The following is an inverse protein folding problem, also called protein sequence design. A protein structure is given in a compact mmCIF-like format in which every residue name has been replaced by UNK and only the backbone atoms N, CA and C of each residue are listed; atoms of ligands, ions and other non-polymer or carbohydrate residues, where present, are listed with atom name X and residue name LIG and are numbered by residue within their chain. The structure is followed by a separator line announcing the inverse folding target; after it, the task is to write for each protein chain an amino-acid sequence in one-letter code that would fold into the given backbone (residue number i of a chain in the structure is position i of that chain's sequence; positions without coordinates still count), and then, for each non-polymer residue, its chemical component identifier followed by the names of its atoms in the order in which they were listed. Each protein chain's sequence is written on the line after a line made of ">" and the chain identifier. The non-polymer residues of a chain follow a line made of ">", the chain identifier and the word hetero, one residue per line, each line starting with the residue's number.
data_IF_883279426016
#
_entry.id   IF_883279426016
#
_cell.length_a   1.000
_cell.length_b   1.000
_cell.length_c   1.000
_cell.angle_alpha   90.00
_cell.angle_beta   90.00
_cell.angle_gamma   90.00
#
_symmetry.space_group_name_H-M   'P 1'
#
loop_
_entity.id
_entity.type
_entity.pdbx_description
1 polymer ?
#
# COMPACT_ATOMS: atom_id res chain seq x y z
N UNK A 1 36.27 15.53 14.86
CA UNK A 1 35.40 15.70 13.69
C UNK A 1 35.90 14.61 12.87
N UNK A 2 34.95 13.25 12.63
CA UNK A 2 35.13 12.71 11.41
C UNK A 2 35.40 12.83 9.74
N UNK A 3 36.05 13.18 9.32
CA UNK A 3 35.87 13.49 8.12
C UNK A 3 36.01 12.58 6.62
N UNK A 4 35.08 11.85 6.09
CA UNK A 4 35.19 10.98 4.92
C UNK A 4 34.56 12.12 3.61
N UNK A 5 35.73 10.86 2.35
CA UNK A 5 36.11 11.71 1.11
C UNK A 5 35.38 10.64 0.76
N UNK A 6 34.88 11.64 -0.73
CA UNK A 6 34.65 10.23 -2.08
C UNK A 6 34.10 8.73 -1.22
N UNK A 7 33.25 8.94 -0.80
CA UNK A 7 32.29 8.31 -0.40
C UNK A 7 31.18 7.63 -0.69
N UNK A 8 30.13 6.28 -0.54
CA UNK A 8 29.36 5.65 -0.13
C UNK A 8 28.48 6.44 0.65
N UNK A 9 27.30 7.40 0.85
CA UNK A 9 26.61 7.68 2.04
C UNK A 9 25.44 6.08 1.96
N UNK A 10 25.47 5.11 3.24
CA UNK A 10 23.99 4.75 2.83
C UNK A 10 23.01 4.92 4.17
N UNK A 11 22.07 5.76 4.02
CA UNK A 11 20.98 5.58 4.76
C UNK A 11 20.08 4.47 4.80
N UNK A 12 20.26 3.44 5.97
CA UNK A 12 19.68 2.68 6.49
C UNK A 12 18.71 2.78 7.49
N UNK A 13 17.11 1.94 7.46
CA UNK A 13 16.59 1.76 8.64
C UNK A 13 16.16 0.04 7.79
N UNK A 14 15.41 -0.59 9.26
CA UNK A 14 15.64 -1.98 9.34
C UNK A 14 13.65 -1.71 9.24
N UNK A 15 12.93 -2.59 9.09
CA UNK A 15 11.65 -2.65 9.00
C UNK A 15 11.19 -4.00 9.70
N UNK A 16 9.82 -4.25 10.65
CA UNK A 16 9.64 -5.06 10.88
C UNK A 16 9.99 -6.43 10.79
N UNK A 17 9.69 -6.99 9.27
CA UNK A 17 9.97 -8.47 9.10
C UNK A 17 11.31 -8.40 8.29
N UNK A 18 12.04 -7.49 8.43
CA UNK A 18 13.51 -7.49 7.74
C UNK A 18 14.55 -8.53 8.93
N UNK A 19 15.19 -9.69 7.88
CA UNK A 19 15.67 -10.43 8.28
C UNK A 19 17.18 -10.90 7.43
N UNK A 20 18.02 -11.84 7.62
CA UNK A 20 19.37 -11.71 7.11
C UNK A 20 18.99 -12.07 5.44
N UNK A 21 17.70 -12.14 5.40
CA UNK A 21 17.68 -12.44 3.54
C UNK A 21 17.48 -10.91 3.21
N UNK A 22 16.96 -10.08 3.47
CA UNK A 22 16.77 -8.47 3.36
C UNK A 22 18.14 -8.03 3.00
N UNK A 23 19.23 -8.31 4.18
CA UNK A 23 20.58 -7.91 4.13
C UNK A 23 21.53 -8.27 3.34
N UNK A 24 21.35 -9.31 2.74
CA UNK A 24 21.78 -10.22 1.70
C UNK A 24 21.47 -9.62 0.25
N UNK A 25 20.30 -9.53 0.05
CA UNK A 25 19.80 -8.20 -1.30
C UNK A 25 20.03 -7.16 -0.68
N UNK A 26 20.44 -6.83 0.29
CA UNK A 26 21.25 -5.23 0.22
C UNK A 26 22.80 -4.93 -0.09
N UNK A 27 23.16 -6.19 0.37
CA UNK A 27 24.46 -6.35 0.41
C UNK A 27 24.94 -6.21 -1.28
N UNK A 28 24.22 -7.12 -1.59
CA UNK A 28 24.34 -7.26 -3.26
C UNK A 28 23.87 -5.76 -3.83
N UNK A 29 22.90 -5.46 -3.68
CA UNK A 29 23.19 -3.85 -4.47
C UNK A 29 23.66 -3.20 -4.41
N UNK A 30 24.40 -2.96 -2.79
CA UNK A 30 25.11 -2.16 -2.39
C UNK A 30 26.88 -2.34 -3.41
N UNK A 31 26.86 -3.61 -3.42
CA UNK A 31 28.07 -3.85 -4.22
C UNK A 31 28.20 -3.77 -5.74
N UNK A 32 26.88 -3.80 -6.66
CA UNK A 32 26.66 -3.64 -7.87
C UNK A 32 26.46 -2.13 -8.06
N UNK A 33 26.10 -1.09 -6.97
CA UNK A 33 25.92 0.10 -6.56
C UNK A 33 27.55 0.54 -6.52
N UNK A 34 28.37 0.10 -5.35
CA UNK A 34 29.59 0.77 -5.61
C UNK A 34 30.83 0.19 -6.52
N UNK A 35 30.28 -0.81 -7.56
CA UNK A 35 31.43 -1.33 -8.21
C UNK A 35 31.19 -0.27 -9.86
N UNK A 36 29.63 0.11 -10.02
CA UNK A 36 29.41 1.38 -10.76
C UNK A 36 30.08 2.71 -10.61
N UNK A 37 30.20 3.03 -9.52
CA UNK A 37 30.64 4.52 -9.03
C UNK A 37 32.02 4.52 -8.42
N UNK A 38 32.66 2.93 -8.67
CA UNK A 38 34.26 2.81 -8.98
C UNK A 38 34.95 2.62 -7.16
N UNK A 39 34.11 1.68 -6.11
CA UNK A 39 34.46 0.66 -5.35
C UNK A 39 35.24 2.13 -4.10
N UNK A 40 34.36 2.76 -3.72
CA UNK A 40 34.49 3.62 -2.61
C UNK A 40 33.92 3.10 -1.41
N UNK A 41 34.55 3.59 -0.15
CA UNK A 41 33.88 3.82 1.16
C UNK A 41 32.94 3.95 1.15
N UNK A 42 31.93 2.78 1.85
CA UNK A 42 30.71 2.83 2.58
C UNK A 42 30.24 3.54 4.37
N UNK A 43 30.00 4.18 3.92
CA UNK A 43 29.56 4.84 5.63
C UNK A 43 27.76 4.67 5.81
N UNK A 44 27.59 3.82 6.25
CA UNK A 44 26.44 2.93 7.12
C UNK A 44 26.06 3.90 8.42
N UNK A 45 24.71 4.61 7.90
CA UNK A 45 24.08 5.69 8.67
C UNK A 45 22.96 5.52 9.39
N UNK A 46 22.53 4.62 9.97
CA UNK A 46 21.20 4.16 10.61
C UNK A 46 20.44 5.30 10.59
N UNK A 47 19.31 5.34 10.13
CA UNK A 47 18.51 5.95 10.08
C UNK A 47 17.29 6.25 10.39
N UNK A 48 16.16 5.57 10.90
CA UNK A 48 14.95 5.53 11.48
C UNK A 48 13.71 6.20 10.77
N UNK A 49 14.22 7.50 10.59
CA UNK A 49 12.64 7.93 9.50
C UNK A 49 12.80 7.78 7.94
N UNK A 50 13.31 6.94 7.66
CA UNK A 50 13.01 6.09 5.96
C UNK A 50 11.90 5.50 5.95
N UNK A 51 11.29 4.63 7.10
CA UNK A 51 10.32 3.84 7.11
C UNK A 51 9.24 4.25 8.85
N UNK A 52 7.82 3.82 8.03
CA UNK A 52 7.05 3.65 9.38
C UNK A 52 6.91 2.50 10.03
N UNK A 53 7.03 1.37 9.45
CA UNK A 53 7.14 0.11 9.86
C UNK A 53 8.58 -0.20 10.77
N UNK A 54 9.08 0.35 10.95
CA UNK A 54 10.81 0.73 11.86
C UNK A 54 10.43 -1.03 12.38
N UNK A 55 11.55 -1.78 12.57
CA UNK A 55 11.92 -2.66 13.56
C UNK A 55 12.48 -2.32 15.15
N UNK A 56 11.60 -3.21 16.11
CA UNK A 56 12.31 -2.75 17.10
C UNK A 56 13.53 -2.81 17.53
N UNK A 57 13.70 -1.30 18.13
CA UNK A 57 15.51 -1.11 18.49
C UNK A 57 16.28 -2.13 18.47
N UNK A 58 16.46 -2.97 18.98
CA UNK A 58 16.99 -4.44 19.58
C UNK A 58 17.93 -5.11 18.02
N UNK A 59 16.45 -5.44 17.41
CA UNK A 59 16.06 -6.08 16.18
C UNK A 59 16.94 -4.87 15.13
N UNK A 60 17.03 -4.10 14.74
CA UNK A 60 17.55 -2.91 13.75
C UNK A 60 18.79 -2.69 14.32
N UNK A 61 19.68 -2.58 15.97
CA UNK A 61 20.86 -2.33 16.30
C UNK A 61 21.33 -3.65 15.67
N UNK A 62 21.17 -4.89 15.94
CA UNK A 62 21.51 -6.16 15.63
C UNK A 62 21.93 -6.13 13.69
N UNK A 63 20.58 -5.89 13.41
CA UNK A 63 20.57 -6.33 11.71
C UNK A 63 21.71 -5.03 11.27
N UNK A 64 21.57 -3.80 11.23
CA UNK A 64 22.79 -3.03 11.00
C UNK A 64 24.00 -3.23 11.57
N UNK A 65 24.52 -3.95 12.27
CA UNK A 65 25.52 -4.40 12.94
C UNK A 65 25.72 -6.20 11.80
N UNK A 66 25.12 -7.04 11.49
CA UNK A 66 25.69 -7.92 10.56
C UNK A 66 25.57 -7.05 9.28
N UNK A 67 24.64 -6.16 9.17
CA UNK A 67 25.12 -5.93 7.24
C UNK A 67 26.42 -5.34 7.14
N UNK A 68 27.36 -4.63 8.44
CA UNK A 68 28.44 -4.35 8.00
C UNK A 68 29.57 -5.17 8.00
N UNK A 69 29.11 -6.31 8.88
CA UNK A 69 29.76 -7.42 8.82
C UNK A 69 29.75 -8.10 7.37
N UNK A 70 28.05 -8.28 6.60
CA UNK A 70 28.81 -8.87 5.50
C UNK A 70 29.34 -8.06 4.74
N UNK A 71 28.98 -6.61 4.15
CA UNK A 71 30.03 -6.03 3.29
C UNK A 71 31.70 -5.70 3.69
N UNK A 72 32.05 -5.83 5.04
CA UNK A 72 33.54 -6.04 5.08
C UNK A 72 33.71 -7.42 4.52
N UNK A 73 32.85 -8.75 5.22
CA UNK A 73 33.31 -9.68 4.63
C UNK A 73 33.58 -10.23 2.78
N UNK A 74 32.41 -9.00 2.04
CA UNK A 74 32.86 -8.89 0.84
C UNK A 74 34.06 -7.95 0.59
N UNK A 75 34.83 -7.32 0.83
CA UNK A 75 36.09 -6.93 0.73
C UNK A 75 35.89 -5.09 0.53
N UNK A 76 34.52 -4.65 1.21
CA UNK A 76 34.55 -3.13 1.49
C UNK A 76 34.78 -2.49 2.35
N UNK A 77 35.06 -1.55 2.33
CA UNK A 77 36.17 -0.50 3.49
C UNK A 77 34.34 -0.08 4.12
N UNK A 78 33.92 -0.15 4.93
CA UNK A 78 32.65 0.09 5.87
C UNK A 78 32.84 1.16 6.96
N UNK A 79 32.47 1.87 7.49
CA UNK A 79 32.65 2.70 8.56
C UNK A 79 30.60 3.03 9.07
N UNK A 80 30.62 2.55 10.36
CA UNK A 80 29.38 2.70 10.70
C UNK A 80 29.36 3.56 11.68
N UNK A 81 28.04 4.70 11.75
CA UNK A 81 27.79 5.39 12.52
C UNK A 81 27.07 4.96 13.44
N UNK A 82 27.28 5.90 14.97
CA UNK A 82 26.11 5.51 16.07
C UNK A 82 24.74 5.30 16.06
N UNK A 83 24.58 3.89 16.48
CA UNK A 83 22.99 3.68 16.28
C UNK A 83 22.40 3.99 17.70
N UNK A 84 21.37 5.18 17.45
CA UNK A 84 20.13 5.12 18.58
C UNK A 84 20.71 7.05 19.33
N UNK A 85 21.45 7.68 18.33
CA UNK A 85 22.26 8.61 18.39
C UNK A 85 20.89 9.89 17.68
N UNK A 86 21.23 10.97 18.43
CA UNK A 86 20.67 12.85 17.49
C UNK A 86 22.01 12.41 16.81
N UNK A 87 22.73 12.79 15.44
CA UNK A 87 23.57 13.21 14.99
C UNK A 87 23.30 14.06 14.18
N UNK A 88 24.66 15.39 14.15
CA UNK A 88 25.08 16.29 13.43
C UNK A 88 26.00 16.08 12.40
N UNK A 89 25.64 16.13 10.82
CA UNK A 89 26.77 15.66 9.99
C UNK A 89 26.26 17.33 8.48
N UNK A 90 27.30 16.94 8.17
CA UNK A 90 27.23 17.82 6.61
C UNK A 90 27.65 17.14 5.69
N UNK A 91 26.97 17.06 4.80
CA UNK A 91 27.28 16.35 3.66
C UNK A 91 27.11 17.01 2.59
N UNK A 92 28.31 16.34 1.25
CA UNK A 92 28.40 17.19 -0.10
C UNK A 92 27.79 15.75 -1.22
N UNK A 93 27.37 16.38 -1.91
CA UNK A 93 26.81 15.23 -3.01
C UNK A 93 26.94 15.86 -4.29
N UNK A 94 27.88 15.07 -4.79
CA UNK A 94 28.03 15.62 -6.91
C UNK A 94 26.78 15.61 -7.97
N UNK A 95 26.02 15.38 -7.26
CA UNK A 95 24.74 16.00 -8.24
C UNK A 95 24.65 15.25 -9.82
N UNK A 96 25.20 14.44 -10.27
CA UNK A 96 25.20 13.33 -11.36
C UNK A 96 23.80 12.27 -11.15
N UNK A 97 23.60 12.63 -12.13
CA UNK A 97 22.31 11.55 -12.58
C UNK A 97 22.66 10.36 -12.11
N UNK A 98 22.13 9.54 -10.69
CA UNK A 98 22.34 8.29 -9.93
C UNK A 98 23.16 8.67 -8.53
N UNK A 99 23.51 9.90 -8.29
CA UNK A 99 23.74 10.02 -7.02
C UNK A 99 23.40 9.80 -5.71
N UNK A 100 21.68 9.92 -6.04
CA UNK A 100 21.10 9.60 -5.12
C UNK A 100 19.98 8.19 -5.53
N UNK A 101 20.25 7.57 -4.75
CA UNK A 101 19.42 6.17 -5.05
C UNK A 101 18.85 5.78 -3.99
N UNK A 102 17.16 5.52 -4.06
CA UNK A 102 16.36 4.80 -3.35
C UNK A 102 16.38 3.38 -3.35
N UNK A 103 16.35 2.73 -2.20
CA UNK A 103 16.65 0.94 -2.35
C UNK A 103 15.28 0.42 -1.29
N UNK A 104 14.24 -0.51 -1.54
CA UNK A 104 13.74 -1.41 -0.48
C UNK A 104 13.88 -2.85 -0.96
N UNK A 105 13.83 -3.61 -0.28
CA UNK A 105 14.63 -5.12 0.34
C UNK A 105 13.04 -5.45 1.23
N UNK A 106 12.50 -6.54 0.09
CA UNK A 106 11.16 -7.01 0.89
C UNK A 106 11.04 -8.50 1.20
N UNK A 107 12.34 -9.33 0.55
CA UNK A 107 12.34 -10.80 0.80
C UNK A 107 11.29 -11.42 -0.19
N UNK A 108 10.72 -12.71 1.02
CA UNK A 108 9.76 -13.57 0.17
C UNK A 108 8.72 -12.35 -0.04
N UNK A 109 8.19 -13.44 -0.98
CA UNK A 109 6.69 -12.92 -1.15
C UNK A 109 5.03 -13.28 0.23
N UNK A 110 5.66 -14.21 0.72
CA UNK A 110 4.84 -14.36 2.14
C UNK A 110 5.51 -13.12 3.36
N UNK A 111 6.18 -12.95 3.28
CA UNK A 111 6.76 -11.63 4.22
C UNK A 111 6.08 -9.92 3.42
N UNK A 112 6.32 -10.18 2.47
CA UNK A 112 5.04 -9.04 2.24
C UNK A 112 4.38 -9.32 1.74
N UNK A 113 3.31 -10.16 1.91
CA UNK A 113 2.09 -10.65 2.09
C UNK A 113 1.47 -10.68 3.28
N UNK A 114 2.51 -10.14 4.47
CA UNK A 114 2.41 -10.68 5.67
C UNK A 114 2.59 -8.95 6.35
N UNK A 115 3.28 -8.05 5.38
CA UNK A 115 3.25 -6.44 5.59
C UNK A 115 1.87 -6.19 5.80
N UNK A 116 1.80 -6.51 4.54
CA UNK A 116 0.31 -5.73 4.06
C UNK A 116 -1.00 -6.40 5.10
N UNK A 117 -0.92 -7.61 5.45
CA UNK A 117 -1.64 -8.28 6.52
C UNK A 117 -1.73 -7.27 7.91
N UNK A 118 -0.68 -7.20 7.98
CA UNK A 118 -0.57 -6.32 10.00
C UNK A 118 -0.27 -4.82 9.36
N UNK A 119 -0.38 -4.48 8.15
CA UNK A 119 -0.69 -2.92 8.38
C UNK A 119 -2.53 -2.73 7.66
N UNK A 120 -2.83 -3.63 7.67
CA UNK A 120 -4.52 -3.89 7.48
C UNK A 120 -4.94 -4.74 8.64
N UNK A 121 -4.41 -4.59 9.96
CA UNK A 121 -4.67 -5.29 11.38
C UNK A 121 -5.14 -6.24 11.31
N UNK A 122 -5.27 -6.83 10.02
CA UNK A 122 -5.04 -8.72 10.18
C UNK A 122 -4.70 -9.70 11.07
N UNK A 123 -2.91 -9.28 10.84
CA UNK A 123 -1.94 -9.86 11.86
C UNK A 123 -1.08 -9.02 12.21
N UNK A 124 -1.34 -9.26 13.84
CA UNK A 124 -0.71 -8.57 14.64
C UNK A 124 1.20 -8.37 14.18
N UNK A 125 1.91 -7.14 14.63
CA UNK A 125 3.30 -7.01 14.41
C UNK A 125 4.18 -7.71 14.36
N UNK A 126 3.82 -8.95 16.02
CA UNK A 126 4.50 -10.07 16.00
C UNK A 126 4.15 -11.19 15.64
N UNK A 127 3.24 -11.26 14.16
CA UNK A 127 3.27 -12.34 13.35
C UNK A 127 4.41 -12.91 12.71
N UNK A 128 4.14 -14.03 12.12
CA UNK A 128 5.22 -14.72 11.09
C UNK A 128 4.31 -15.20 9.70
N UNK A 129 4.79 -15.51 8.92
CA UNK A 129 4.56 -15.95 7.68
C UNK A 129 3.37 -17.35 8.55
N UNK A 130 4.05 -18.07 9.20
CA UNK A 130 2.89 -19.45 9.13
C UNK A 130 1.94 -18.81 9.95
N UNK A 131 1.46 -17.59 10.67
CA UNK A 131 0.47 -17.17 11.59
C UNK A 131 -0.55 -16.07 10.83
N UNK A 132 -0.50 -16.65 9.59
CA UNK A 132 -1.08 -15.76 8.28
C UNK A 132 -2.49 -16.63 8.56
N UNK A 133 -3.42 -16.17 8.22
CA UNK A 133 -5.35 -16.87 8.17
C UNK A 133 -5.08 -17.88 6.94
N UNK A 134 -5.49 -18.88 6.74
CA UNK A 134 -5.52 -20.12 6.33
C UNK A 134 -5.78 -19.96 4.85
N UNK A 135 -6.86 -18.79 4.69
CA UNK A 135 -7.11 -18.06 3.33
C UNK A 135 -5.94 -17.52 2.46
N UNK A 136 -4.95 -16.69 3.61
CA UNK A 136 -4.00 -16.12 3.02
C UNK A 136 -3.09 -17.00 2.42
N UNK A 137 -2.99 -18.11 2.64
CA UNK A 137 -1.94 -19.41 2.37
C UNK A 137 -2.11 -19.47 0.49
N UNK A 138 -3.40 -20.12 0.51
CA UNK A 138 -4.54 -20.30 -0.51
C UNK A 138 -3.95 -18.83 -1.50
N UNK A 139 -3.48 -17.42 -1.18
CA UNK A 139 -3.06 -16.48 -2.39
C UNK A 139 -1.99 -16.42 -2.40
N UNK A 140 -1.05 -17.16 -1.65
CA UNK A 140 0.80 -16.90 -1.57
C UNK A 140 0.77 -18.39 -2.62
N UNK A 141 -0.03 -19.36 -2.65
CA UNK A 141 0.37 -20.50 -3.16
C UNK A 141 -0.16 -20.49 -4.95
N UNK A 142 -1.29 -19.69 -5.15
CA UNK A 142 -1.50 -19.42 -6.60
C UNK A 142 -0.38 -18.51 -7.05
N UNK A 143 0.16 -18.00 -6.81
CA UNK A 143 1.33 -17.12 -7.10
C UNK A 143 1.12 -16.19 -8.07
N UNK A 144 0.76 -15.26 -7.20
CA UNK A 144 0.86 -14.10 -7.60
C UNK A 144 1.78 -13.31 -8.33
N UNK A 145 2.06 -13.80 -9.94
CA UNK A 145 2.73 -12.68 -10.88
C UNK A 145 2.98 -11.60 -10.79
N UNK A 146 3.87 -11.10 -10.25
CA UNK A 146 4.56 -9.81 -10.37
C UNK A 146 4.67 -9.17 -11.62
N UNK A 147 4.02 -8.52 -12.86
CA UNK A 147 4.04 -8.30 -13.83
C UNK A 147 5.24 -6.75 -14.08
N UNK A 148 5.91 -6.57 -15.14
CA UNK A 148 7.08 -5.87 -15.02
C UNK A 148 7.03 -4.19 -15.27
N UNK A 149 5.49 -3.55 -15.60
CA UNK A 149 5.35 -2.25 -15.68
C UNK A 149 3.62 -1.78 -15.48
N UNK A 150 3.42 -0.79 -14.81
CA UNK A 150 2.37 -0.04 -14.31
C UNK A 150 1.55 0.01 -15.87
N UNK A 151 1.75 0.29 -16.67
CA UNK A 151 0.93 0.38 -17.91
C UNK A 151 0.32 -0.99 -18.55
N UNK A 152 1.17 -1.85 -18.79
CA UNK A 152 1.06 -3.29 -18.74
C UNK A 152 0.25 -3.87 -17.50
N UNK A 153 0.54 -3.66 -16.17
CA UNK A 153 -0.50 -4.10 -14.91
C UNK A 153 -1.92 -3.58 -15.02
N UNK A 154 -1.79 -2.28 -15.44
CA UNK A 154 -3.39 -1.75 -15.49
C UNK A 154 -4.31 -2.01 -17.20
N UNK A 155 -3.89 -2.25 -17.89
CA UNK A 155 -4.05 -2.65 -19.01
C UNK A 155 -4.72 -4.43 -19.04
N UNK A 156 -4.14 -5.19 -18.05
CA UNK A 156 -4.25 -6.64 -17.99
C UNK A 156 -5.38 -6.55 -16.38
N UNK A 157 -5.21 -5.51 -15.58
CA UNK A 157 -6.78 -4.99 -14.59
C UNK A 157 -7.36 -4.27 -15.07
N UNK A 158 -7.78 -4.03 -16.29
CA UNK A 158 -9.31 -3.38 -16.83
C UNK A 158 -9.60 -4.71 -17.65
N UNK A 159 -8.26 -5.46 -18.19
CA UNK A 159 -9.28 -6.53 -19.10
C UNK A 159 -9.88 -7.35 -18.39
N UNK A 160 -8.99 -7.64 -16.87
CA UNK A 160 -9.85 -9.01 -16.40
C UNK A 160 -10.97 -8.57 -15.62
N UNK A 161 -11.13 -7.34 -15.29
CA UNK A 161 -12.11 -6.76 -14.96
C UNK A 161 -13.65 -6.71 -16.07
N UNK A 162 -13.06 -6.24 -17.40
CA UNK A 162 -13.82 -6.39 -18.47
C UNK A 162 -14.72 -7.90 -18.76
N UNK A 163 -13.54 -8.91 -18.66
CA UNK A 163 -13.61 -10.19 -19.03
C UNK A 163 -14.77 -10.77 -17.72
N UNK A 164 -14.47 -10.14 -16.32
CA UNK A 164 -15.12 -10.79 -15.03
C UNK A 164 -16.72 -10.24 -15.28
N UNK A 165 -16.62 -8.90 -15.45
CA UNK A 165 -18.08 -8.33 -15.57
C UNK A 165 -19.17 -9.20 -16.42
N UNK A 166 -18.33 -9.66 -17.90
CA UNK A 166 -18.92 -9.77 -19.34
C UNK A 166 -19.20 -11.20 -18.92
N UNK A 167 -18.45 -12.30 -18.02
CA UNK A 167 -19.07 -13.52 -17.81
C UNK A 167 -19.55 -13.62 -16.75
N UNK A 168 -19.77 -12.45 -15.78
CA UNK A 168 -21.01 -12.95 -14.78
C UNK A 168 -21.79 -11.79 -15.03
N UNK A 169 -22.14 -11.46 -15.72
CA UNK A 169 -23.60 -10.42 -15.77
C UNK A 169 -24.55 -10.08 -14.16
N UNK A 170 -24.15 -11.17 -13.55
CA UNK A 170 -24.88 -10.82 -12.38
C UNK A 170 -23.57 -10.98 -11.45
N UNK A 171 -23.88 -10.18 -10.16
CA UNK A 171 -23.07 -10.06 -9.08
C UNK A 171 -23.42 -9.29 -8.20
N UNK A 172 -22.24 -9.68 -7.17
CA UNK A 172 -21.91 -8.32 -6.73
C UNK A 172 -20.44 -7.74 -6.19
N UNK A 173 -20.19 -6.36 -6.13
CA UNK A 173 -18.55 -5.83 -6.90
C UNK A 173 -18.04 -4.89 -5.63
N UNK A 174 -17.36 -5.50 -5.10
CA UNK A 174 -16.54 -4.15 -4.19
C UNK A 174 -15.50 -3.68 -4.71
N UNK A 175 -15.87 -2.56 -4.34
CA UNK A 175 -14.72 -1.35 -4.90
C UNK A 175 -14.24 -0.31 -3.22
N UNK A 176 -13.34 -0.73 -2.86
CA UNK A 176 -12.22 0.12 -2.63
C UNK A 176 -11.16 0.23 -3.08
N UNK A 177 -11.29 2.02 -3.07
CA UNK A 177 -10.75 2.54 -4.03
C UNK A 177 -9.98 3.98 -3.23
N UNK A 178 -8.48 3.76 -2.97
CA UNK A 178 -7.35 4.54 -2.64
C UNK A 178 -6.80 5.56 -3.61
N UNK A 179 -7.04 6.32 -4.60
CA UNK A 179 -6.39 6.95 -5.07
C UNK A 179 -7.03 8.65 -4.98
N UNK A 180 -6.46 9.18 -3.64
CA UNK A 180 -6.17 10.58 -3.78
C UNK A 180 -4.53 10.72 -3.22
N UNK A 181 -3.77 10.77 -4.02
CA UNK A 181 -2.13 10.82 -4.11
C UNK A 181 -2.08 11.38 -5.35
N UNK A 182 -2.19 11.10 -6.35
CA UNK A 182 -1.71 11.15 -7.54
C UNK A 182 -1.79 12.69 -8.53
N UNK A 183 -1.18 13.74 -8.52
CA UNK A 183 -1.57 14.66 -9.38
C UNK A 183 -2.03 14.98 -10.73
N UNK A 184 -2.41 13.81 -11.53
CA UNK A 184 -2.91 13.29 -12.62
C UNK A 184 -2.93 11.93 -12.64
N UNK A 185 -4.42 11.57 -11.97
CA UNK A 185 -4.39 10.10 -12.46
C UNK A 185 -4.74 9.72 -14.04
N UNK A 186 -4.20 8.51 -14.26
CA UNK A 186 -3.87 8.03 -15.37
C UNK A 186 -5.02 7.61 -16.49
N UNK A 187 -6.24 7.85 -15.57
CA UNK A 187 -7.30 7.60 -16.03
C UNK A 187 -8.53 8.16 -15.35
N UNK A 188 -9.67 8.62 -15.31
CA UNK A 188 -10.64 8.78 -14.57
C UNK A 188 -11.54 8.12 -14.22
N UNK A 189 -11.31 7.67 -13.14
CA UNK A 189 -11.57 6.11 -12.15
C UNK A 189 -13.07 6.33 -11.84
N UNK A 190 -13.82 7.57 -11.50
CA UNK A 190 -15.03 7.81 -11.21
C UNK A 190 -15.50 7.42 -13.10
N UNK A 191 -15.02 7.73 -14.27
CA UNK A 191 -15.86 7.25 -15.38
C UNK A 191 -15.53 5.61 -15.51
N UNK A 192 -14.45 5.17 -14.56
CA UNK A 192 -15.01 3.52 -14.90
C UNK A 192 -16.08 2.95 -13.52
N UNK A 193 -15.95 3.46 -12.57
CA UNK A 193 -17.02 3.32 -11.50
C UNK A 193 -18.56 3.51 -12.60
N UNK A 194 -18.67 5.02 -13.44
CA UNK A 194 -19.72 5.16 -14.29
C UNK A 194 -19.97 4.12 -14.86
N UNK A 195 -19.01 3.71 -15.89
CA UNK A 195 -18.77 2.61 -17.18
C UNK A 195 -20.20 1.68 -16.03
N UNK A 196 -19.32 0.95 -15.05
CA UNK A 196 -20.10 -0.16 -14.79
C UNK A 196 -21.55 0.02 -13.79
N UNK A 197 -22.23 1.02 -13.37
CA UNK A 197 -23.21 1.38 -13.11
C UNK A 197 -24.15 1.40 -14.41
N UNK A 198 -23.60 1.90 -15.32
CA UNK A 198 -24.27 2.55 -16.66
C UNK A 198 -24.38 1.24 -17.86
N UNK A 199 -23.45 0.34 -17.54
CA UNK A 199 -23.47 -0.93 -18.76
C UNK A 199 -23.49 -2.32 -18.09
N UNK A 200 -23.61 -2.14 -16.58
CA UNK A 200 -24.19 -3.87 -15.98
C UNK A 200 -25.14 -3.34 -15.05
N UNK A 201 -26.32 -3.28 -15.41
CA UNK A 201 -27.29 -3.17 -14.67
C UNK A 201 -27.64 -4.05 -13.60
N UNK A 202 -27.20 -5.17 -13.65
CA UNK A 202 -27.37 -6.57 -12.84
C UNK A 202 -26.42 -6.51 -11.70
N UNK A 203 -25.34 -5.64 -11.73
CA UNK A 203 -24.01 -5.88 -10.88
C UNK A 203 -24.35 -5.06 -9.16
N UNK A 204 -24.61 -5.31 -8.71
CA UNK A 204 -24.49 -4.24 -7.62
C UNK A 204 -22.90 -4.10 -7.13
N UNK A 205 -22.57 -2.57 -6.72
CA UNK A 205 -21.44 -2.11 -6.85
C UNK A 205 -21.70 -1.27 -5.54
N UNK A 206 -20.17 -2.00 -4.45
CA UNK A 206 -20.16 -1.38 -3.16
C UNK A 206 -19.27 -0.59 -2.94
N UNK A 207 -19.11 0.54 -3.10
CA UNK A 207 -17.70 1.51 -2.22
C UNK A 207 -17.94 2.40 -1.43
N UNK A 208 -16.77 2.09 -0.99
CA UNK A 208 -15.84 2.56 0.29
C UNK A 208 -15.01 3.69 -0.38
N UNK A 209 -15.66 4.48 0.43
CA UNK A 209 -14.87 5.87 0.24
C UNK A 209 -13.80 6.60 1.51
N UNK A 210 -12.58 6.37 1.44
CA UNK A 210 -11.59 7.00 2.05
C UNK A 210 -11.12 7.94 1.87
N UNK A 211 -12.15 9.36 2.01
CA UNK A 211 -11.39 10.94 1.59
C UNK A 211 -11.75 11.82 3.34
N UNK A 212 -10.69 12.72 3.13
CA UNK A 212 -11.07 13.68 3.31
C UNK A 212 -12.47 13.64 4.01
N UNK A 213 -13.07 14.57 4.87
CA UNK A 213 -14.83 14.76 4.81
C UNK A 213 -15.40 15.54 4.10
N UNK A 214 -14.69 16.80 3.49
CA UNK A 214 -14.96 17.36 2.22
C UNK A 214 -14.74 16.69 0.77
N UNK A 215 -13.74 15.75 0.93
CA UNK A 215 -13.83 15.03 -0.48
C UNK A 215 -14.83 13.94 -0.33
N UNK A 216 -15.39 13.24 0.73
CA UNK A 216 -16.21 12.52 0.84
C UNK A 216 -17.34 13.02 0.86
N UNK A 217 -17.99 14.27 1.17
CA UNK A 217 -19.38 15.04 1.25
C UNK A 217 -19.46 15.24 -0.88
N UNK A 218 -18.48 16.22 -0.95
CA UNK A 218 -18.12 16.33 -2.46
C UNK A 218 -19.14 15.19 -3.24
N UNK A 219 -17.90 14.06 -3.21
CA UNK A 219 -17.74 12.67 -3.92
C UNK A 219 -19.09 11.84 -3.88
N UNK A 220 -19.81 11.89 -3.18
CA UNK A 220 -20.89 11.21 -2.37
C UNK A 220 -22.32 11.96 -2.91
N UNK A 221 -22.07 13.06 -2.77
CA UNK A 221 -22.96 14.49 -3.16
C UNK A 221 -23.21 13.71 -4.87
N UNK A 222 -22.17 13.99 -5.12
CA UNK A 222 -22.38 13.75 -6.53
C UNK A 222 -22.91 12.52 -6.78
N UNK A 223 -22.79 11.17 -6.38
CA UNK A 223 -23.09 10.37 -6.64
C UNK A 223 -24.61 10.26 -6.22
N UNK A 224 -25.58 10.57 -5.44
CA UNK A 224 -26.66 10.95 -4.92
C UNK A 224 -26.99 11.73 -5.80
N UNK A 225 -26.57 12.96 -6.91
CA UNK A 225 -27.18 13.57 -8.14
C UNK A 225 -27.01 12.82 -9.09
N UNK A 226 -26.14 12.09 -9.65
CA UNK A 226 -25.98 11.46 -10.71
C UNK A 226 -26.94 9.76 -10.90
N UNK A 227 -26.69 9.17 -9.92
CA UNK A 227 -27.42 7.56 -9.72
C UNK A 227 -28.23 7.83 -8.38
N UNK A 228 -29.31 8.38 -8.15
CA UNK A 228 -30.21 8.20 -7.30
C UNK A 228 -30.91 7.20 -7.02
N UNK A 229 -31.60 6.43 -8.68
CA UNK A 229 -32.00 5.30 -8.46
C UNK A 229 -31.01 3.96 -8.09
N UNK A 230 -29.85 3.64 -8.85
CA UNK A 230 -29.17 3.11 -8.45
C UNK A 230 -28.66 2.99 -7.08
N UNK A 231 -28.85 4.01 -6.16
CA UNK A 231 -28.62 4.03 -4.39
C UNK A 231 -29.94 3.66 -3.91
N UNK A 232 -31.40 4.43 -4.22
CA UNK A 232 -32.42 3.29 -3.65
C UNK A 232 -32.68 2.03 -4.24
N UNK A 233 -32.23 1.63 -5.64
CA UNK A 233 -32.63 0.48 -5.37
C UNK A 233 -31.54 -0.75 -4.42
N UNK A 234 -30.45 0.04 -3.83
CA UNK A 234 -29.33 -0.62 -2.93
C UNK A 234 -28.28 -1.54 -4.52
N UNK A 235 -28.90 -1.13 -5.45
CA UNK A 235 -27.34 -1.73 -6.59
C UNK A 235 -26.10 -0.64 -6.34
N UNK A 236 -25.98 0.66 -5.98
CA UNK A 236 -25.28 1.16 -5.44
C UNK A 236 -24.80 1.65 -4.01
N UNK A 237 -24.19 0.75 -3.32
CA UNK A 237 -24.23 1.56 -1.59
C UNK A 237 -22.90 2.08 -1.51
N UNK A 238 -23.10 2.84 -0.74
CA UNK A 238 -22.07 4.22 -0.13
C UNK A 238 -21.50 3.90 1.11
N UNK A 239 -20.47 3.91 1.35
CA UNK A 239 -19.90 3.59 2.70
C UNK A 239 -19.18 4.44 3.07
N UNK A 240 -18.29 5.14 4.40
CA UNK A 240 -17.04 5.80 4.69
C UNK A 240 -16.81 4.55 5.57
N UNK A 241 -15.03 4.73 5.12
CA UNK A 241 -13.95 3.91 5.38
C UNK A 241 -13.06 4.60 6.59
N UNK A 242 -12.20 4.27 7.55
CA UNK A 242 -10.91 4.28 8.34
C UNK A 242 -9.80 4.02 7.70
N UNK A 243 -9.33 3.62 6.51
CA UNK A 243 -8.10 3.06 5.68
C UNK A 243 -8.00 3.71 4.48
N UNK A 244 -6.93 4.49 4.75
CA UNK A 244 -6.15 4.84 3.74
C UNK A 244 -5.50 4.16 2.48
N UNK A 245 -5.24 2.94 2.70
CA UNK A 245 -4.37 2.31 1.54
C UNK A 245 -4.46 0.89 1.24
N UNK A 246 -5.86 0.60 0.44
CA UNK A 246 -6.21 -0.66 0.23
C UNK A 246 -7.32 -0.23 -1.07
N UNK A 247 -6.93 -0.95 -2.54
CA UNK A 247 -7.82 -0.82 -3.29
C UNK A 247 -8.21 -2.65 -3.79
N UNK A 248 -9.72 -3.14 -3.55
CA UNK A 248 -9.99 -4.16 -3.63
C UNK A 248 -11.50 -4.37 -4.74
N UNK A 249 -11.59 -4.85 -5.92
CA UNK A 249 -12.26 -5.08 -6.79
C UNK A 249 -12.67 -6.48 -6.39
N UNK A 250 -14.00 -6.71 -5.59
CA UNK A 250 -14.71 -8.55 -4.98
C UNK A 250 -15.77 -8.60 -5.81
N UNK A 251 -15.66 -9.53 -6.77
CA UNK A 251 -17.20 -10.37 -6.62
C UNK A 251 -17.13 -11.56 -6.71
N UNK A 252 -18.61 -12.63 -6.26
CA UNK A 252 -18.59 -14.04 -6.09
C UNK A 252 -17.58 -14.93 -6.09
N UNK A 253 -16.81 -14.58 -7.67
CA UNK A 253 -16.30 -15.38 -8.02
C UNK A 253 -14.59 -14.78 -8.53
N UNK A 254 -14.49 -13.47 -8.34
CA UNK A 254 -13.33 -13.10 -8.63
C UNK A 254 -12.71 -11.79 -7.49
N UNK A 255 -11.47 -11.55 -7.04
CA UNK A 255 -10.64 -10.77 -6.01
C UNK A 255 -9.52 -9.87 -6.77
N UNK A 256 -9.60 -8.21 -7.40
CA UNK A 256 -8.70 -7.81 -7.77
C UNK A 256 -8.25 -7.21 -6.18
N UNK A 257 -6.37 -7.56 -5.96
CA UNK A 257 -6.51 -6.60 -4.76
C UNK A 257 -4.77 -6.15 -5.29
N UNK A 258 -4.81 -4.48 -4.71
CA UNK A 258 -4.03 -3.57 -5.16
C UNK A 258 -3.44 -2.92 -3.75
N UNK A 259 -2.33 -2.58 -3.92
CA UNK A 259 -1.46 -1.93 -3.17
C UNK A 259 -1.05 -0.94 -3.22
N UNK A 260 -1.46 0.29 -2.62
CA UNK A 260 -0.69 1.37 -2.38
C UNK A 260 0.52 1.69 -1.49
N UNK A 261 1.02 2.62 -1.68
CA UNK A 261 1.74 3.64 -0.23
C UNK A 261 2.35 4.90 -0.74
N UNK A 262 1.64 6.05 -0.03
CA UNK A 262 1.86 7.12 0.44
C UNK A 262 3.11 7.23 1.21
N UNK A 263 3.93 8.47 0.90
CA UNK A 263 4.50 9.08 1.85
C UNK A 263 4.47 10.55 1.86
N UNK A 264 4.98 10.40 3.38
CA UNK A 264 4.05 11.85 4.58
C UNK A 264 5.42 12.70 3.58
N UNK A 265 5.25 13.15 2.73
CA UNK A 265 6.01 14.98 2.60
C UNK A 265 5.04 15.24 0.88
N UNK A 266 5.30 16.41 0.69
CA UNK A 266 4.70 17.64 -0.68
C UNK A 266 6.19 17.72 -1.30
N UNK A 267 5.99 17.05 -2.40
CA UNK A 267 6.51 17.56 -3.65
C UNK A 267 7.43 15.80 -4.16
N UNK A 268 6.83 15.17 -3.52
CA UNK A 268 7.07 13.34 -4.66
C UNK A 268 6.18 13.42 -5.13
N UNK A 269 6.83 12.93 -6.57
CA UNK A 269 5.84 12.43 -7.43
C UNK A 269 6.05 10.75 -7.35
N UNK A 270 5.59 9.87 -6.82
CA UNK A 270 5.73 8.37 -7.21
C UNK A 270 4.16 7.65 -7.59
N UNK A 271 4.40 7.14 -8.70
CA UNK A 271 3.39 6.08 -9.20
C UNK A 271 3.52 4.43 -8.59
N UNK A 272 1.90 4.13 -8.74
CA UNK A 272 1.57 2.87 -8.43
C UNK A 272 1.62 1.82 -8.68
N UNK A 273 1.64 0.48 -8.18
CA UNK A 273 1.48 -0.73 -9.02
C UNK A 273 0.24 -1.49 -8.14
N UNK A 274 -0.85 -1.91 -8.93
CA UNK A 274 -1.83 -2.60 -8.35
C UNK A 274 -1.92 -3.87 -9.39
N UNK A 275 -2.29 -4.94 -8.36
CA UNK A 275 -2.29 -6.23 -9.07
C UNK A 275 -3.78 -6.76 -8.62
N UNK A 276 -4.16 -7.72 -9.74
CA UNK A 276 -5.21 -8.49 -9.97
C UNK A 276 -6.02 -9.96 -9.40
N UNK A 277 -6.42 -10.21 -9.04
CA UNK A 277 -6.60 -12.02 -8.88
C UNK A 277 -8.04 -12.35 -9.60
N UNK A 278 -8.14 -13.23 -9.86
CA UNK A 278 -9.67 -13.92 -10.77
C UNK A 278 -9.29 -15.60 -9.47
N UNK A 279 -10.65 -15.68 -8.52
CA UNK A 279 -10.51 -16.67 -7.60
C UNK A 279 -11.96 -17.46 -7.72
N UNK A 280 -11.55 -18.40 -8.29
CA UNK A 280 -12.50 -19.43 -9.00
C UNK A 280 -13.37 -20.10 -7.83
N UNK A 281 -12.67 -19.52 -6.55
CA UNK A 281 -12.98 -20.40 -5.02
C UNK A 281 -13.98 -19.24 -4.58
N UNK A 282 -15.42 -20.01 -4.71
CA UNK A 282 -16.50 -19.45 -3.85
C UNK A 282 -16.44 -19.00 -2.28
N UNK A 283 -16.31 -19.75 -1.79
CA UNK A 283 -15.71 -19.35 -0.11
C UNK A 283 -14.90 -18.87 0.02
N UNK A 284 -13.55 -18.67 -0.85
CA UNK A 284 -12.93 -17.91 -0.18
C UNK A 284 -13.53 -16.63 -0.53
N UNK A 285 -13.55 -15.98 -2.22
CA UNK A 285 -14.48 -14.52 -2.48
C UNK A 285 -15.05 -14.07 -1.41
N UNK A 286 -16.36 -15.01 -1.04
CA UNK A 286 -17.60 -14.74 -0.04
C UNK A 286 -16.68 -14.83 1.23
N UNK A 287 -15.67 -15.14 1.97
CA UNK A 287 -14.77 -15.08 3.51
C UNK A 287 -14.30 -13.65 3.08
N UNK A 288 -13.33 -13.39 1.52
CA UNK A 288 -12.90 -11.87 1.89
C UNK A 288 -13.88 -10.41 1.63
N UNK A 289 -14.80 -10.46 0.80
CA UNK A 289 -16.14 -9.77 0.79
C UNK A 289 -16.59 -10.29 2.51
N UNK A 290 -16.70 -10.60 3.19
CA UNK A 290 -17.59 -10.35 4.90
C UNK A 290 -16.45 -9.83 5.57
N UNK A 291 -14.97 -10.31 5.08
CA UNK A 291 -13.63 -9.93 5.45
C UNK A 291 -13.73 -8.45 5.54
N UNK A 292 -13.98 -8.10 4.15
CA UNK A 292 -14.25 -6.53 3.79
C UNK A 292 -14.89 -5.68 4.34
N UNK A 293 -16.08 -6.12 4.56
CA UNK A 293 -17.40 -5.19 4.88
C UNK A 293 -17.13 -5.19 5.98
N UNK A 294 -16.42 -5.95 7.21
CA UNK A 294 -16.12 -5.81 8.78
C UNK A 294 -15.27 -5.67 9.21
N UNK A 295 -13.66 -5.17 8.23
CA UNK A 295 -12.57 -4.54 8.32
C UNK A 295 -12.79 -2.66 8.07
N UNK A 296 -13.12 -2.18 6.95
CA UNK A 296 -13.51 -1.39 6.05
C UNK A 296 -14.57 -0.34 5.77
N UNK A 297 -15.46 -0.72 6.02
CA UNK A 297 -16.78 -0.31 6.48
C UNK A 297 -16.65 0.00 7.99
N UNK A 298 -16.92 1.56 8.15
CA UNK A 298 -17.31 1.88 9.29
C UNK A 298 -18.90 1.27 10.21
N UNK A 299 -18.72 0.24 10.85
CA UNK A 299 -19.93 -0.53 10.91
C UNK A 299 -20.77 0.75 11.84
N UNK A 300 -20.55 1.87 12.11
CA UNK A 300 -21.42 3.08 13.15
C UNK A 300 -22.41 3.62 11.67
N UNK A 301 -21.93 3.50 10.55
CA UNK A 301 -22.55 4.74 9.82
C UNK A 301 -23.16 3.51 8.70
N UNK A 302 -22.80 2.32 8.60
CA UNK A 302 -23.47 1.55 7.53
C UNK A 302 -23.82 1.60 6.07
N UNK A 303 -24.87 1.43 4.88
CA UNK A 303 -25.28 1.86 4.09
C UNK A 303 -25.60 2.86 3.93
N UNK A 304 -25.38 4.25 3.48
CA UNK A 304 -26.14 5.36 3.44
C UNK A 304 -27.03 5.31 2.16
N UNK A 305 -28.30 5.49 2.20
CA UNK A 305 -29.37 5.37 1.41
C UNK A 305 -30.23 6.84 0.76
N UNK A 306 -30.18 7.73 1.87
CA UNK A 306 -30.69 9.07 1.64
C UNK A 306 -29.88 10.15 2.03
N UNK A 307 -30.24 11.26 1.47
CA UNK A 307 -29.15 12.34 1.75
C UNK A 307 -29.51 12.73 3.31
N UNK A 308 -30.33 12.18 4.02
CA UNK A 308 -30.59 12.79 5.69
C UNK A 308 -29.30 11.89 5.97
N UNK A 309 -29.24 10.51 6.09
CA UNK A 309 -28.38 9.94 6.23
C UNK A 309 -27.32 9.95 6.07
N UNK A 310 -26.58 10.96 4.54
CA UNK A 310 -25.53 10.49 4.38
C UNK A 310 -25.14 12.46 4.72
N UNK A 311 -26.06 13.30 5.26
CA UNK A 311 -25.59 14.89 6.10
C UNK A 311 -25.49 14.25 7.38
N UNK A 312 -26.11 13.36 8.21
CA UNK A 312 -25.96 12.76 9.41
C UNK A 312 -24.80 12.15 9.73
N UNK A 313 -24.42 11.38 8.74
CA UNK A 313 -22.58 10.86 8.63
C UNK A 313 -21.47 11.83 8.41
N UNK A 314 -22.03 13.00 8.04
CA UNK A 314 -20.93 13.95 7.19
C UNK A 314 -20.77 14.64 8.69
N UNK A 315 -21.94 15.53 9.51
CA UNK A 315 -21.65 15.79 10.27
C UNK A 315 -20.78 15.74 11.92
N UNK A 316 -21.36 14.14 11.93
CA UNK A 316 -20.85 13.49 13.05
C UNK A 316 -18.80 13.24 12.55
N UNK A 317 -18.88 12.69 11.56
CA UNK A 317 -17.54 13.38 10.77
C UNK A 317 -16.89 14.36 11.11
N UNK A 318 -17.56 15.83 10.65
CA UNK A 318 -17.22 16.98 10.91
C UNK A 318 -16.46 17.36 12.56
N UNK A 319 -17.46 16.83 13.31
CA UNK A 319 -17.64 16.85 15.21
C UNK A 319 -16.31 16.05 15.25
N UNK A 320 -16.35 14.71 14.93
CA UNK A 320 -14.70 13.89 15.57
C UNK A 320 -13.81 14.85 15.26
N UNK A 321 -13.58 15.53 13.79
CA UNK A 321 -12.42 16.34 13.54
C UNK A 321 -12.10 17.72 14.38
N UNK A 322 -13.18 18.39 14.28
CA UNK A 322 -13.02 19.35 15.38
C UNK A 322 -12.90 18.81 17.26
N UNK A 323 -12.94 17.78 17.54
CA UNK A 323 -12.67 17.27 18.90
C UNK A 323 -10.85 17.02 18.89
N UNK A 324 -10.82 16.11 17.82
CA UNK A 324 -9.24 15.59 17.42
C UNK A 324 -8.23 16.92 17.41
N UNK A 325 -8.57 17.77 17.33
CA UNK A 325 -8.05 19.45 17.12
C UNK A 325 -7.81 20.15 18.34
N UNK A 326 -8.40 19.60 19.54
CA UNK A 326 -8.82 20.12 20.41
C UNK A 326 -7.54 19.45 21.50
N UNK A 327 -7.35 18.47 21.69
CA UNK A 327 -6.30 17.64 22.23
C UNK A 327 -5.24 17.84 21.65
#
# INVERSE_FOLDING_TARGET
>A
MMVFRNVLVVFVCIELYDSKEELQEAAEEFASLSNLIGKRPIILCPNVHLSIDRAPEKQAAWLVAELEKMLIAKGYDVNRLSFGYHKQYGMECNGNVGSVVGRRFYGSEEKQFLRLLTRLGVCPPESLPKDMPSWATTLTERRLKVLGSRRESYNVGRRMLQDQLDATGHGELWTCMLFEGERQPMDDYLSALYQIIEDYHDVRVHRAMNLSVPGFSNAARFLFRKYPEAIESGRLRIYNSQVSDIEFLLSHTAVLLAFPHIPRKAGSHAGEISFGIYCKDEDFAKNLIQWYQTFLVDARFGWIRTESELNATINELEEEMFQDRRE
#
